data_IF_346600920220
#
_entry.id   IF_346600920220
#
_cell.length_a   1.000
_cell.length_b   1.000
_cell.length_c   1.000
_cell.angle_alpha   90.00
_cell.angle_beta   90.00
_cell.angle_gamma   90.00
#
_symmetry.space_group_name_H-M   'P 1'
#
loop_
_entity.id
_entity.type
_entity.pdbx_description
1 polymer ?
#
# COMPACT_ATOMS: atom_id res chain seq x y z
N UNK A 1 9.84 6.85 -19.46
CA UNK A 1 10.39 5.95 -17.73
C UNK A 1 10.00 7.28 -17.15
N UNK A 2 8.88 6.90 -15.95
CA UNK A 2 9.09 8.10 -15.13
C UNK A 2 9.58 8.62 -14.07
N UNK A 3 10.18 9.68 -13.51
CA UNK A 3 10.95 9.82 -12.38
C UNK A 3 10.31 10.41 -11.49
N UNK A 4 10.74 11.01 -10.32
CA UNK A 4 10.03 11.89 -9.67
C UNK A 4 10.03 13.50 -10.08
N UNK A 5 10.81 13.86 -11.56
CA UNK A 5 10.63 14.72 -11.69
C UNK A 5 9.29 15.48 -12.37
N UNK A 6 8.28 14.18 -13.23
CA UNK A 6 7.56 14.01 -13.85
C UNK A 6 6.23 13.97 -13.16
N UNK A 7 6.04 14.14 -11.32
CA UNK A 7 5.36 14.53 -10.83
C UNK A 7 5.31 16.29 -9.99
N UNK A 8 4.45 16.69 -9.71
CA UNK A 8 4.36 17.22 -8.77
C UNK A 8 4.81 17.53 -7.27
N UNK A 9 4.78 18.01 -6.29
CA UNK A 9 5.53 17.57 -5.10
C UNK A 9 3.81 16.60 -4.16
N UNK A 10 3.26 17.37 -4.65
CA UNK A 10 1.25 16.96 -4.30
C UNK A 10 0.94 15.58 -4.80
N UNK A 11 1.11 15.54 -5.91
CA UNK A 11 1.06 13.62 -6.67
C UNK A 11 2.20 13.17 -6.59
N UNK A 12 3.28 13.58 -5.77
CA UNK A 12 4.63 12.68 -5.27
C UNK A 12 4.49 12.08 -4.50
N UNK A 13 3.41 13.03 -3.21
CA UNK A 13 3.57 12.81 -1.66
C UNK A 13 2.28 11.86 -1.97
N UNK A 14 0.87 11.90 -3.16
CA UNK A 14 -0.04 11.12 -3.17
C UNK A 14 0.42 9.16 -3.82
N UNK A 15 1.84 9.23 -4.10
CA UNK A 15 2.34 7.81 -4.50
C UNK A 15 2.81 7.64 -3.26
N UNK A 16 3.84 8.46 -2.72
CA UNK A 16 4.61 7.84 -1.67
C UNK A 16 3.67 7.59 -0.54
N UNK A 17 2.37 7.94 -0.19
CA UNK A 17 1.21 7.12 0.63
C UNK A 17 0.48 6.09 0.04
N UNK A 18 0.69 5.79 -1.55
CA UNK A 18 -0.10 4.95 -2.14
C UNK A 18 -0.03 3.46 -1.15
N UNK A 19 1.29 2.97 -1.03
CA UNK A 19 1.94 1.79 -0.39
C UNK A 19 0.96 1.79 1.43
N UNK A 20 1.29 2.35 2.23
CA UNK A 20 0.61 3.05 3.38
C UNK A 20 -0.86 2.51 3.25
N UNK A 21 -1.80 3.56 2.20
CA UNK A 21 -3.02 3.33 1.92
C UNK A 21 -3.64 1.83 1.74
N UNK A 22 -2.91 0.81 0.89
CA UNK A 22 -3.10 -0.40 0.41
C UNK A 22 -3.02 -1.02 1.77
N UNK A 23 -2.13 -0.91 2.62
CA UNK A 23 -1.83 -2.00 3.68
C UNK A 23 -3.10 -1.36 4.72
N UNK A 24 -3.42 0.27 4.62
CA UNK A 24 -4.21 0.54 5.73
C UNK A 24 -6.08 -0.33 5.16
N UNK A 25 -5.91 -0.62 4.14
CA UNK A 25 -7.45 -1.15 3.56
C UNK A 25 -7.23 -2.68 3.69
N UNK A 26 -6.40 -2.99 3.82
CA UNK A 26 -6.10 -4.63 4.16
C UNK A 26 -6.43 -4.69 6.28
N UNK A 27 -5.82 -3.79 6.48
CA UNK A 27 -5.83 -4.04 7.94
C UNK A 27 -7.28 -3.57 8.66
N UNK A 28 -8.12 -2.00 7.79
CA UNK A 28 -9.16 -2.02 8.29
C UNK A 28 -10.36 -3.32 7.75
N UNK A 29 -10.45 -4.17 7.03
CA UNK A 29 -10.92 -5.19 6.34
C UNK A 29 -10.72 -6.37 7.57
N UNK A 30 -9.53 -7.01 8.22
CA UNK A 30 -9.25 -7.85 9.36
C UNK A 30 -10.29 -7.32 10.41
N UNK A 31 -11.29 -8.37 10.68
CA UNK A 31 -12.46 -8.22 11.85
C UNK A 31 -11.23 -8.12 12.94
N UNK A 32 -10.00 -9.22 13.46
CA UNK A 32 -9.53 -9.20 14.75
C UNK A 32 -8.44 -8.27 14.43
N UNK A 33 -7.68 -8.03 13.51
CA UNK A 33 -6.51 -6.98 13.32
C UNK A 33 -6.27 -6.62 14.91
N UNK A 34 -5.26 -6.18 15.70
CA UNK A 34 -4.84 -5.24 16.43
C UNK A 34 -5.19 -3.93 15.48
N UNK A 35 -6.00 -3.51 15.40
CA UNK A 35 -5.60 -1.57 14.67
C UNK A 35 -4.73 -1.00 15.45
N UNK A 36 -4.25 -1.02 16.93
CA UNK A 36 -3.51 -0.75 17.56
C UNK A 36 -2.34 -0.66 17.49
N UNK A 37 -1.43 -2.22 16.90
CA UNK A 37 -0.58 -2.64 16.95
C UNK A 37 0.24 -2.48 15.47
N UNK A 38 -0.70 -2.66 14.72
CA UNK A 38 -0.77 -1.85 13.09
C UNK A 38 -0.55 -0.45 12.99
N UNK A 39 -0.82 0.79 13.65
CA UNK A 39 -0.68 1.84 13.70
C UNK A 39 1.15 2.25 14.29
N UNK A 40 1.49 1.15 15.14
CA UNK A 40 3.29 1.51 14.50
C UNK A 40 3.91 0.82 14.03
N UNK A 41 3.20 -0.34 13.38
CA UNK A 41 3.94 -0.91 12.34
C UNK A 41 3.76 -0.42 11.01
N UNK A 42 3.03 0.66 10.47
CA UNK A 42 2.88 1.53 9.46
C UNK A 42 3.35 2.83 9.42
N UNK A 43 4.07 3.07 11.10
CA UNK A 43 4.92 3.84 10.63
C UNK A 43 6.40 3.49 9.68
N UNK A 44 5.91 3.48 8.72
CA UNK A 44 7.18 3.69 7.46
C UNK A 44 7.92 1.90 7.14
N UNK A 45 7.86 1.13 7.94
CA UNK A 45 8.71 0.04 8.34
C UNK A 45 8.72 -1.20 6.93
N UNK A 46 7.63 -1.84 7.27
CA UNK A 46 7.57 -3.52 6.87
C UNK A 46 7.55 -3.62 5.08
N UNK A 47 6.60 -2.72 4.87
CA UNK A 47 6.19 -2.80 2.89
C UNK A 47 7.33 -1.83 2.46
N UNK A 48 7.80 -0.74 3.24
CA UNK A 48 8.64 -0.13 1.85
C UNK A 48 10.24 -0.88 2.44
N UNK A 49 10.16 -1.44 3.37
CA UNK A 49 11.58 -1.88 3.41
C UNK A 49 12.01 -3.41 2.80
N UNK A 50 10.83 -3.89 2.03
CA UNK A 50 11.07 -5.19 1.30
C UNK A 50 11.41 -4.66 0.07
N UNK A 51 10.62 -3.26 -0.62
CA UNK A 51 10.57 -2.92 -2.00
C UNK A 51 12.46 -1.95 -2.12
N UNK A 52 13.01 -1.13 -0.22
CA UNK A 52 13.90 -0.65 -0.64
C UNK A 52 15.34 -1.67 -0.75
N UNK A 53 15.05 -3.14 -0.14
CA UNK A 53 15.65 -4.08 0.40
C UNK A 53 16.27 -5.20 -1.74
N UNK A 54 14.79 -5.39 -2.08
CA UNK A 54 14.84 -5.68 -3.46
C UNK A 54 15.31 -4.83 -4.43
N UNK A 55 15.17 -3.78 -4.80
CA UNK A 55 15.12 -2.79 -6.13
C UNK A 55 14.08 -2.98 -6.60
N UNK A 56 14.46 -2.04 -7.61
CA UNK A 56 13.35 -2.47 -8.65
C UNK A 56 14.27 -1.92 -10.38
N UNK A 57 14.33 -2.37 -11.24
CA UNK A 57 14.36 -2.14 -12.49
C UNK A 57 13.90 -1.23 -13.13
N UNK A 58 12.39 -0.73 -12.33
CA UNK A 58 11.41 0.59 -12.50
C UNK A 58 11.82 1.79 -12.02
N UNK A 59 12.61 3.14 -13.10
CA UNK A 59 12.69 4.00 -12.77
C UNK A 59 11.86 4.76 -11.34
N UNK A 60 10.25 4.76 -11.55
CA UNK A 60 9.48 5.37 -10.34
C UNK A 60 9.47 4.53 -9.55
N UNK A 61 9.50 3.08 -9.08
CA UNK A 61 9.70 2.59 -8.37
C UNK A 61 11.53 2.51 -7.22
N UNK A 62 12.45 3.01 -8.29
CA UNK A 62 13.68 3.35 -8.13
C UNK A 62 13.82 4.72 -7.13
N UNK A 63 12.93 5.23 -7.90
CA UNK A 63 12.75 7.26 -7.22
C UNK A 63 12.39 7.14 -6.08
N UNK A 64 11.15 6.50 -5.88
CA UNK A 64 10.01 6.19 -4.57
C UNK A 64 10.85 5.55 -3.26
N UNK A 65 12.23 4.47 -3.46
CA UNK A 65 12.97 3.94 -3.12
C UNK A 65 13.75 4.89 -2.45
N UNK A 66 14.46 5.82 -3.40
CA UNK A 66 15.56 6.69 -3.38
C UNK A 66 14.74 7.68 -2.13
N UNK A 67 13.53 8.03 -1.88
CA UNK A 67 12.78 9.22 -1.74
C UNK A 67 12.35 9.05 0.28
N UNK A 68 12.15 7.82 -0.04
CA UNK A 68 11.77 6.74 1.37
C UNK A 68 13.13 6.88 2.30
N UNK A 69 14.16 6.44 1.61
CA UNK A 69 15.49 6.09 2.54
C UNK A 69 15.72 7.84 2.72
N UNK A 70 15.87 8.24 2.27
CA UNK A 70 16.28 10.16 2.44
C UNK A 70 14.83 10.62 3.71
N UNK A 71 14.17 9.97 3.59
CA UNK A 71 12.52 10.14 4.38
C UNK A 71 12.48 11.88 3.97
N UNK A 72 12.73 11.81 2.21
CA UNK A 72 12.62 13.30 1.05
C UNK A 72 10.62 14.03 1.63
N UNK A 73 10.28 13.03 1.41
CA UNK A 73 8.35 13.28 1.48
C UNK A 73 8.02 12.36 2.49
N UNK A 74 7.72 13.04 3.58
CA UNK A 74 6.89 12.58 4.90
C UNK A 74 5.40 12.07 4.39
N UNK A 75 5.04 11.09 4.30
CA UNK A 75 3.29 11.09 3.90
C UNK A 75 2.61 11.63 4.39
N UNK A 76 1.49 12.24 4.68
CA UNK A 76 0.29 12.20 5.03
C UNK A 76 0.34 11.33 6.00
N UNK A 77 -0.55 11.61 7.19
CA UNK A 77 -0.80 10.74 7.93
C UNK A 77 -1.80 10.25 7.92
N UNK A 78 -2.65 8.43 8.02
CA UNK A 78 -3.98 8.58 7.69
C UNK A 78 -5.07 9.09 8.17
N UNK A 79 -5.92 9.27 7.57
CA UNK A 79 -7.22 10.34 8.46
C UNK A 79 -7.24 9.55 9.59
N UNK A 80 -8.19 10.64 10.58
CA UNK A 80 -8.01 9.54 11.86
C UNK A 80 -9.68 8.85 11.56
N UNK A 81 -9.31 7.65 11.76
CA UNK A 81 -9.95 6.25 11.23
C UNK A 81 -10.89 5.78 12.23
N UNK A 82 -12.18 6.77 12.43
CA UNK A 82 -12.84 6.27 13.92
C UNK A 82 -14.01 5.25 13.41
N UNK A 83 -14.02 4.31 12.10
CA UNK A 83 -14.73 3.80 11.32
C UNK A 83 -13.72 2.75 10.56
N UNK A 84 -13.80 1.38 10.28
CA UNK A 84 -12.79 0.86 9.78
C UNK A 84 -13.20 0.68 8.45
N UNK A 85 -14.46 0.58 8.29
CA UNK A 85 -15.26 0.84 6.93
C UNK A 85 -14.77 1.91 6.33
N UNK A 86 -15.22 2.95 6.71
CA UNK A 86 -14.72 4.59 5.99
C UNK A 86 -12.96 4.21 5.67
N UNK A 87 -12.52 4.01 6.84
CA UNK A 87 -10.84 3.84 6.42
C UNK A 87 -10.62 3.02 5.10
N UNK A 88 -11.54 1.79 5.24
CA UNK A 88 -11.24 1.24 3.74
C UNK A 88 -11.62 1.77 2.44
N UNK A 89 -12.40 2.52 2.56
CA UNK A 89 -13.15 3.03 1.48
C UNK A 89 -12.27 4.47 0.61
N UNK A 90 -11.95 5.23 2.49
CA UNK A 90 -10.75 6.56 1.78
C UNK A 90 -9.61 5.71 1.12
N UNK A 91 -9.19 4.31 1.74
CA UNK A 91 -7.70 4.01 1.61
C UNK A 91 -8.50 3.38 -0.57
N UNK A 92 -9.29 2.86 -0.39
CA UNK A 92 -9.37 2.32 -1.76
C UNK A 92 -9.98 3.71 -3.25
N UNK A 93 -10.10 4.53 -2.31
CA UNK A 93 -10.72 5.72 -3.38
C UNK A 93 -9.17 6.34 -3.47
N UNK A 94 -8.55 6.54 -2.75
CA UNK A 94 -7.18 6.77 -2.98
C UNK A 94 -6.15 6.07 -4.12
N UNK A 95 -6.15 4.91 -3.73
CA UNK A 95 -5.36 3.66 -4.78
C UNK A 95 -5.63 3.61 -6.09
N UNK A 96 -7.36 4.26 -6.42
CA UNK A 96 -7.88 4.39 -7.63
C UNK A 96 -7.65 5.78 -8.01
N UNK A 97 -7.14 6.77 -7.28
CA UNK A 97 -6.78 8.28 -7.99
C UNK A 97 -5.42 7.75 -8.18
N UNK A 98 -4.46 7.17 -7.31
CA UNK A 98 -3.08 7.00 -7.53
C UNK A 98 -2.95 5.90 -8.80
N UNK A 99 -3.97 5.24 -9.33
CA UNK A 99 -4.08 4.47 -10.41
C UNK A 99 -4.36 5.17 -11.62
N UNK A 100 -5.25 6.46 -11.82
CA UNK A 100 -5.38 7.30 -12.69
C UNK A 100 -4.01 8.10 -13.08
N UNK A 101 -3.47 8.78 -11.76
CA UNK A 101 -2.48 9.25 -11.84
C UNK A 101 -1.42 8.65 -12.72
N UNK A 102 -1.37 7.17 -12.10
CA UNK A 102 0.13 6.47 -13.32
C UNK A 102 -0.32 6.11 -14.49
N UNK A 103 -1.44 5.64 -14.71
CA UNK A 103 -2.08 5.71 -15.74
C UNK A 103 -1.82 7.02 -17.14
N UNK A 104 -1.71 7.43 -16.24
CA UNK A 104 -1.86 9.15 -16.92
C UNK A 104 -0.35 9.43 -17.46
N UNK A 105 0.51 9.69 -16.53
CA UNK A 105 1.69 10.23 -16.75
C UNK A 105 2.72 9.24 -16.47
N UNK A 106 2.66 7.83 -16.27
CA UNK A 106 3.74 6.56 -16.08
C UNK A 106 3.12 5.73 -17.13
N UNK A 107 2.40 5.56 -17.93
CA UNK A 107 1.63 4.52 -18.61
C UNK A 107 2.94 2.95 -18.62
N UNK A 108 3.95 3.38 -18.83
CA UNK A 108 5.25 2.48 -19.05
C UNK A 108 5.70 1.68 -17.42
N UNK A 109 4.71 2.30 -16.94
CA UNK A 109 6.26 2.26 -15.24
C UNK A 109 4.90 1.64 -14.11
N UNK A 110 3.46 1.98 -14.83
CA UNK A 110 2.58 1.96 -14.08
C UNK A 110 2.00 0.68 -13.87
N UNK A 111 2.06 -0.50 -14.39
CA UNK A 111 1.59 -1.84 -14.32
C UNK A 111 2.74 -2.71 -13.16
N UNK A 112 3.80 -2.41 -13.16
CA UNK A 112 4.97 -2.60 -11.83
C UNK A 112 4.56 -1.84 -10.70
N UNK A 113 4.26 -0.87 -10.96
CA UNK A 113 3.83 0.23 -9.55
C UNK A 113 2.95 -0.51 -9.12
N UNK A 114 1.74 -0.92 -9.42
CA UNK A 114 0.36 -1.20 -9.37
C UNK A 114 0.27 -2.89 -8.55
N UNK A 115 1.20 -3.40 -9.34
CA UNK A 115 1.49 -5.04 -9.23
C UNK A 115 2.20 -4.56 -7.92
N UNK A 116 3.38 -3.58 -7.29
CA UNK A 116 3.55 -3.45 -6.13
C UNK A 116 3.30 -3.55 -5.12
N UNK A 117 2.16 -2.46 -5.52
CA UNK A 117 0.82 -1.92 -4.43
C UNK A 117 -0.13 -3.41 -3.83
N UNK A 118 -0.47 -4.25 -5.18
CA UNK A 118 -0.63 -5.48 -4.37
C UNK A 118 -0.05 -6.50 -4.07
N UNK A 119 0.95 -6.67 -3.94
CA UNK A 119 1.82 -7.78 -3.60
C UNK A 119 2.13 -6.90 -1.83
N UNK A 120 2.33 -5.42 -1.65
CA UNK A 120 2.24 -4.90 -0.15
C UNK A 120 1.07 -5.45 0.07
N UNK A 121 -0.07 -5.05 -0.21
CA UNK A 121 -1.28 -5.71 0.27
C UNK A 121 -1.18 -7.09 0.60
N UNK A 122 -0.96 -8.31 0.15
CA UNK A 122 -1.12 -9.64 0.20
C UNK A 122 0.15 -9.76 1.47
N UNK A 123 1.25 -9.28 1.59
CA UNK A 123 2.25 -8.79 2.59
C UNK A 123 1.60 -8.35 4.16
N UNK A 124 0.86 -8.02 4.05
CA UNK A 124 0.40 -7.06 5.19
C UNK A 124 -1.11 -7.92 5.93
N UNK A 125 -1.56 -8.40 4.72
CA UNK A 125 -2.49 -9.42 4.92
C UNK A 125 -1.79 -10.74 5.83
N UNK A 126 -0.86 -11.42 4.88
CA UNK A 126 0.38 -12.16 5.71
C UNK A 126 0.48 -11.71 7.25
N UNK A 127 1.51 -11.03 7.05
CA UNK A 127 2.26 -10.58 8.74
C UNK A 127 0.79 -10.44 9.35
N UNK A 128 -0.43 -9.58 9.20
CA UNK A 128 -1.40 -9.76 10.35
C UNK A 128 -2.10 -10.84 10.93
N UNK A 129 -1.62 -12.14 9.75
CA UNK A 129 -2.14 -13.69 10.38
C UNK A 129 -1.06 -14.14 11.30
N UNK A 130 0.19 -13.81 10.97
CA UNK A 130 1.46 -14.42 12.18
C UNK A 130 1.55 -13.73 13.23
N UNK A 131 0.78 -11.90 13.46
CA UNK A 131 0.58 -11.77 14.56
C UNK A 131 -0.64 -11.89 15.38
N UNK A 132 -1.53 -13.00 15.24
CA UNK A 132 -2.31 -13.44 15.84
C UNK A 132 -2.23 -13.55 17.38
N UNK A 133 -2.51 -12.86 18.35
CA UNK A 133 -2.66 -13.01 19.95
C UNK A 133 -1.92 -14.02 20.62
N UNK A 134 -1.05 -14.86 20.07
CA UNK A 134 0.52 -15.32 21.15
C UNK A 134 0.74 -16.73 20.72
N UNK A 135 1.33 -15.97 18.72
CA UNK A 135 1.83 -16.92 18.11
C UNK A 135 1.67 -18.60 18.11
N UNK A 136 0.51 -18.65 18.23
CA UNK A 136 -0.16 -19.81 17.57
C UNK A 136 -1.03 -19.48 16.22
N UNK A 137 -0.29 -19.61 15.55
CA UNK A 137 -0.83 -20.04 13.67
C UNK A 137 -1.91 -19.46 13.52
N UNK A 138 -2.54 -18.22 13.26
CA UNK A 138 -3.59 -17.47 12.73
C UNK A 138 -3.58 -18.25 11.16
N UNK A 139 -5.36 -18.49 10.87
CA UNK A 139 -5.15 -19.04 9.52
C UNK A 139 -4.82 -18.04 8.46
N UNK A 140 -4.60 -18.83 7.26
CA UNK A 140 -4.03 -18.73 5.93
C UNK A 140 -5.34 -16.92 5.75
N UNK A 141 -4.55 -16.13 5.27
CA UNK A 141 -5.77 -15.04 4.95
C UNK A 141 -6.70 -14.93 5.06
N UNK A 142 -7.56 -14.08 5.77
CA UNK A 142 -8.67 -14.64 6.08
C UNK A 142 -9.29 -13.96 4.65
N UNK A 143 -11.17 -14.83 4.24
CA UNK A 143 -11.76 -14.34 3.30
C UNK A 143 -12.46 -12.04 3.37
N UNK A 144 -11.97 -11.66 4.32
CA UNK A 144 -12.31 -10.18 4.27
C UNK A 144 -11.17 -9.51 3.57
N UNK A 145 -9.86 -9.99 3.56
CA UNK A 145 -8.49 -9.56 3.70
C UNK A 145 -8.50 -9.71 1.68
N UNK A 146 -8.42 -11.68 1.73
CA UNK A 146 -8.74 -11.54 -0.04
C UNK A 146 -9.92 -10.78 -0.78
N UNK A 147 -10.91 -10.67 -0.15
CA UNK A 147 -11.51 -9.99 -1.11
C UNK A 147 -11.21 -8.03 -0.58
N UNK A 148 -10.37 -7.99 0.01
CA UNK A 148 -10.22 -6.01 0.02
C UNK A 148 -8.78 -6.22 -0.97
N UNK A 149 -8.31 -7.29 -1.16
CA UNK A 149 -7.04 -7.26 -2.12
C UNK A 149 -6.98 -7.37 -3.53
N UNK A 150 -8.33 -7.79 -3.84
CA UNK A 150 -9.09 -7.96 -5.29
C UNK A 150 -9.64 -7.02 -5.40
N UNK A 151 -10.55 -5.87 -3.97
CA UNK A 151 -10.83 -4.37 -4.21
C UNK A 151 -9.76 -3.61 -5.02
N UNK A 152 -8.20 -3.67 -3.98
CA UNK A 152 -6.99 -3.30 -4.74
C UNK A 152 -7.34 -3.05 -5.46
N UNK A 153 -6.67 -4.61 -6.20
CA UNK A 153 -6.72 -5.34 -7.27
C UNK A 153 -7.29 -4.19 -8.41
N UNK A 154 -8.55 -4.50 -8.72
CA UNK A 154 -9.25 -3.96 -9.35
C UNK A 154 -9.95 -2.50 -9.35
N UNK A 155 -9.23 -1.82 -8.41
CA UNK A 155 -9.13 -0.06 -8.40
C UNK A 155 -8.07 0.28 -8.68
N UNK A 156 -7.09 -0.80 -8.31
CA UNK A 156 -5.68 -0.53 -9.83
C UNK A 156 -5.56 -0.74 -11.02
N UNK A 157 -6.67 -1.29 -11.76
CA UNK A 157 -6.80 -2.35 -13.21
C UNK A 157 -5.94 -3.04 -13.03
N UNK A 158 -5.70 -3.91 -12.06
CA UNK A 158 -4.77 -4.96 -12.22
C UNK A 158 -5.79 -6.50 -12.26
N UNK A 159 -5.40 -7.73 -12.93
CA UNK A 159 -6.01 -8.96 -12.16
C UNK A 159 -6.38 -8.68 -11.09
N UNK A 160 -7.35 -9.99 -10.63
CA UNK A 160 -7.58 -10.18 -9.44
C UNK A 160 -6.72 -11.38 -9.32
N UNK A 161 -6.84 -11.79 -7.54
CA UNK A 161 -5.77 -12.55 -7.13
C UNK A 161 -6.25 -13.50 -6.16
#
# INVERSE_FOLDING_TARGET
MATKSDFSPDEWKTLVAAAPMAGLAVTCASPNGPLGVMKEMFSMGMALAELVQKGSANPLLSALIADIKERATKPEPPPDIKDPEQGKQAALAQLKSVAALLDKKAPGDAGEFKGWLVTVAQRVAEASNEGGFFGIGGQKVSEAEKQTINQIAFNLGMPRT
#
